data_IF_192538070662
#
_entry.id   IF_192538070662
#
_cell.length_a   1.000
_cell.length_b   1.000
_cell.length_c   1.000
_cell.angle_alpha   90.00
_cell.angle_beta   90.00
_cell.angle_gamma   90.00
#
_symmetry.space_group_name_H-M   'P 1'
#
loop_
_entity.id
_entity.type
_entity.pdbx_description
1 polymer ?
#
# COMPACT_ATOMS: atom_id res chain seq x y z
N UNK A 1 36.43 82.34 11.17
CA UNK A 1 37.52 82.90 11.82
C UNK A 1 37.93 81.88 13.06
N UNK A 2 38.90 80.86 12.93
CA UNK A 2 39.73 80.95 13.79
C UNK A 2 39.63 80.87 15.50
N UNK A 3 40.12 79.60 15.77
CA UNK A 3 40.74 78.49 15.97
C UNK A 3 40.54 77.84 17.56
N UNK A 4 41.12 76.44 18.02
CA UNK A 4 41.52 75.50 18.24
C UNK A 4 41.38 75.61 20.41
N UNK A 5 41.74 75.10 20.86
CA UNK A 5 41.34 73.43 21.25
C UNK A 5 41.92 73.02 22.89
N UNK A 6 41.25 71.42 23.52
CA UNK A 6 41.78 70.75 24.23
C UNK A 6 41.64 71.40 25.73
N UNK A 7 41.59 70.45 26.56
CA UNK A 7 41.84 69.19 27.07
C UNK A 7 41.32 68.72 28.25
N UNK A 8 40.73 67.52 28.36
CA UNK A 8 39.98 66.39 29.23
C UNK A 8 40.09 66.66 30.96
N UNK A 9 39.48 66.43 31.68
CA UNK A 9 39.75 64.65 32.50
C UNK A 9 38.53 64.40 33.59
N UNK A 10 38.18 63.00 33.18
CA UNK A 10 36.75 62.02 34.39
C UNK A 10 36.09 62.79 35.30
N UNK A 11 34.50 61.85 34.90
CA UNK A 11 34.32 61.95 36.01
C UNK A 11 33.46 60.64 36.11
N UNK A 12 33.95 60.38 37.48
CA UNK A 12 33.28 59.23 38.16
C UNK A 12 32.01 59.22 38.87
N UNK A 13 31.20 57.49 38.66
CA UNK A 13 30.00 57.10 38.65
C UNK A 13 30.25 57.11 40.32
N UNK A 14 29.24 58.11 41.19
CA UNK A 14 28.54 58.10 42.48
C UNK A 14 27.56 57.11 42.50
N UNK A 15 27.85 56.05 42.85
CA UNK A 15 26.44 54.99 43.33
C UNK A 15 25.41 55.96 44.33
N UNK A 16 23.86 55.85 43.84
CA UNK A 16 23.19 55.73 45.25
C UNK A 16 22.33 54.84 45.30
N UNK A 17 22.33 54.38 46.57
CA UNK A 17 21.74 53.34 46.98
C UNK A 17 20.52 53.59 47.48
N UNK A 18 19.42 53.28 45.92
CA UNK A 18 18.06 53.01 46.42
C UNK A 18 17.60 51.77 46.68
N UNK A 19 16.71 51.67 48.02
CA UNK A 19 16.33 50.46 48.64
C UNK A 19 15.34 49.87 47.92
N UNK A 20 15.32 49.52 47.16
CA UNK A 20 14.03 48.72 46.20
C UNK A 20 13.64 46.82 46.60
N UNK A 21 12.89 46.46 47.14
CA UNK A 21 12.61 45.75 47.58
C UNK A 21 13.20 44.42 46.50
N UNK A 22 13.93 42.59 46.89
CA UNK A 22 13.81 41.87 45.72
C UNK A 22 12.36 41.44 45.08
N UNK A 23 12.49 41.91 43.33
CA UNK A 23 11.64 41.56 42.81
C UNK A 23 12.22 40.07 43.06
N UNK A 24 11.14 38.94 42.86
CA UNK A 24 11.58 37.53 42.93
C UNK A 24 11.36 37.73 41.58
N UNK A 25 12.56 37.06 40.57
CA UNK A 25 12.47 37.40 39.05
C UNK A 25 10.87 36.73 38.27
N UNK A 26 10.71 37.71 37.50
CA UNK A 26 9.67 37.14 36.72
C UNK A 26 9.67 36.09 35.77
N UNK A 27 8.66 34.72 36.30
CA UNK A 27 8.79 33.54 35.43
C UNK A 27 9.56 33.81 34.28
N UNK A 28 10.16 33.19 33.77
CA UNK A 28 10.17 32.90 32.46
C UNK A 28 9.13 32.63 31.42
N UNK A 29 8.94 33.10 30.31
CA UNK A 29 7.76 33.74 30.06
C UNK A 29 8.02 32.76 28.13
N UNK A 30 9.37 32.85 27.96
CA UNK A 30 9.57 31.74 26.63
C UNK A 30 9.36 30.42 27.06
N UNK A 31 8.31 30.14 25.97
CA UNK A 31 7.97 28.92 26.03
C UNK A 31 9.11 27.70 26.03
N UNK A 32 8.74 26.40 26.19
CA UNK A 32 9.76 25.45 26.23
C UNK A 32 10.62 25.52 23.94
N UNK A 33 11.96 25.59 24.32
CA UNK A 33 12.69 26.27 22.81
C UNK A 33 12.02 25.75 22.03
N UNK A 34 11.56 27.08 21.06
CA UNK A 34 11.64 27.46 19.49
C UNK A 34 12.11 26.30 18.86
N UNK A 35 10.95 25.23 18.43
CA UNK A 35 10.77 24.28 17.17
C UNK A 35 9.91 25.12 16.52
N UNK A 36 9.59 25.11 15.34
CA UNK A 36 9.09 26.05 14.24
C UNK A 36 7.02 25.42 14.90
N UNK A 37 6.50 26.31 14.57
CA UNK A 37 4.97 26.33 14.40
C UNK A 37 5.45 25.65 12.96
N UNK A 38 5.64 24.28 12.61
CA UNK A 38 5.65 23.70 11.27
C UNK A 38 4.40 23.22 11.77
N UNK A 39 3.14 23.21 10.54
CA UNK A 39 2.30 22.79 11.11
C UNK A 39 2.45 21.44 10.33
N UNK A 40 2.97 20.57 11.05
CA UNK A 40 3.87 18.92 10.44
C UNK A 40 2.71 18.36 10.74
N UNK A 41 1.70 17.91 9.86
CA UNK A 41 0.97 16.75 9.90
C UNK A 41 1.51 15.73 10.62
N UNK A 42 0.74 15.45 11.90
CA UNK A 42 0.74 13.92 12.26
C UNK A 42 1.10 12.96 11.00
N UNK A 43 2.65 12.22 11.05
CA UNK A 43 2.06 10.72 10.42
C UNK A 43 1.52 10.03 10.36
N UNK A 44 0.33 9.44 9.46
CA UNK A 44 -0.43 8.69 10.13
C UNK A 44 0.06 7.25 10.25
N UNK A 45 -0.04 6.35 11.38
CA UNK A 45 0.69 4.80 12.35
C UNK A 45 1.99 5.55 13.15
N UNK A 46 2.27 6.99 12.91
CA UNK A 46 3.59 7.35 13.76
C UNK A 46 3.27 7.34 15.08
N UNK A 47 4.50 6.70 15.81
CA UNK A 47 4.77 5.52 17.49
C UNK A 47 5.01 7.75 17.83
N UNK A 48 3.52 7.34 18.20
CA UNK A 48 3.71 8.59 19.68
C UNK A 48 4.67 7.74 20.50
N UNK A 49 5.79 7.96 20.55
CA UNK A 49 6.63 7.95 22.21
C UNK A 49 6.57 9.12 23.29
N UNK A 50 6.16 10.52 23.17
CA UNK A 50 5.68 11.20 24.26
C UNK A 50 4.54 12.15 23.79
N UNK A 51 3.72 12.66 24.91
CA UNK A 51 2.97 13.59 24.49
C UNK A 51 3.11 14.52 26.30
N UNK A 52 3.07 16.09 25.59
CA UNK A 52 3.03 16.54 26.91
C UNK A 52 2.44 18.04 26.71
N UNK A 53 1.63 18.12 27.95
CA UNK A 53 0.92 19.11 27.72
C UNK A 53 1.66 20.08 28.48
N UNK A 54 1.37 21.52 28.24
CA UNK A 54 2.21 22.45 28.74
C UNK A 54 1.16 23.73 29.59
N UNK A 55 0.99 24.06 30.81
CA UNK A 55 0.20 24.76 30.87
C UNK A 55 1.10 25.95 31.74
N UNK A 56 0.73 27.62 31.51
CA UNK A 56 1.63 28.57 31.72
C UNK A 56 0.49 29.11 33.49
N UNK A 57 1.54 28.62 34.60
CA UNK A 57 0.70 29.16 35.36
C UNK A 57 0.95 30.77 36.25
N UNK A 58 -0.05 31.28 36.21
CA UNK A 58 -0.40 32.57 36.33
C UNK A 58 -0.83 33.10 38.21
N UNK A 59 -1.02 31.95 39.12
CA UNK A 59 -1.78 32.17 40.82
C UNK A 59 -1.46 30.73 40.73
N UNK A 60 -0.32 30.49 41.72
CA UNK A 60 0.15 29.14 42.38
C UNK A 60 -0.66 28.97 43.53
N UNK A 61 -1.32 28.12 44.22
CA UNK A 61 -2.06 27.94 44.57
C UNK A 61 -1.50 26.35 45.57
N UNK A 62 -0.75 25.95 45.39
CA UNK A 62 -0.06 24.35 45.72
C UNK A 62 -0.97 23.34 46.21
N UNK A 63 -2.00 23.11 45.25
CA UNK A 63 -3.25 22.58 45.05
C UNK A 63 -3.08 21.80 43.90
N UNK A 64 -3.15 20.54 43.88
CA UNK A 64 -3.37 19.46 42.83
C UNK A 64 -4.56 20.08 41.57
N UNK A 65 -3.63 19.61 40.65
CA UNK A 65 -4.57 19.98 39.38
C UNK A 65 -4.96 18.47 38.71
N UNK A 66 -6.26 17.90 38.51
CA UNK A 66 -6.29 16.70 37.75
C UNK A 66 -6.65 17.32 36.06
N UNK A 67 -6.31 16.12 35.62
CA UNK A 67 -6.61 16.70 33.75
C UNK A 67 -7.35 15.51 33.76
N UNK A 68 -8.72 15.72 33.08
CA UNK A 68 -9.39 14.61 32.72
C UNK A 68 -10.10 14.97 31.57
N UNK A 69 -9.90 14.02 30.75
CA UNK A 69 -10.74 13.59 29.04
C UNK A 69 -11.89 13.93 28.99
N UNK A 70 -12.27 15.49 28.05
CA UNK A 70 -13.49 15.42 27.93
C UNK A 70 -14.42 14.55 26.85
N UNK A 71 -15.51 14.35 27.62
CA UNK A 71 -16.18 13.22 26.21
C UNK A 71 -17.53 13.56 25.51
N UNK A 72 -17.68 15.11 24.97
CA UNK A 72 -18.74 15.58 24.34
C UNK A 72 -18.03 16.80 23.83
N UNK A 73 -18.57 17.32 22.86
CA UNK A 73 -18.38 18.20 21.86
C UNK A 73 -18.42 19.74 23.01
N UNK A 74 -17.96 20.49 22.83
CA UNK A 74 -18.43 22.00 23.30
C UNK A 74 -18.06 23.18 23.08
N UNK A 75 -18.91 24.51 22.40
CA UNK A 75 -18.34 25.20 21.96
C UNK A 75 -17.90 26.83 22.66
N UNK A 76 -16.68 26.96 22.62
CA UNK A 76 -16.07 28.31 23.33
C UNK A 76 -16.68 29.42 23.85
N UNK A 77 -17.89 29.44 23.26
CA UNK A 77 -18.75 31.27 23.19
C UNK A 77 -19.92 30.66 23.78
N UNK A 78 -20.33 29.45 23.80
CA UNK A 78 -22.12 28.85 24.27
C UNK A 78 -21.40 27.86 25.68
N UNK A 79 -20.55 27.23 25.70
CA UNK A 79 -20.25 25.92 27.19
C UNK A 79 -20.23 26.91 28.28
N UNK A 80 -21.15 26.60 29.19
CA UNK A 80 -21.45 27.18 30.51
C UNK A 80 -21.79 26.19 31.72
N UNK A 81 -21.58 26.30 32.67
CA UNK A 81 -21.56 25.28 33.42
C UNK A 81 -22.88 23.95 33.89
N UNK A 82 -24.01 24.54 33.46
CA UNK A 82 -24.82 23.73 33.22
C UNK A 82 -24.93 22.69 32.09
N UNK A 83 -24.21 23.42 31.19
CA UNK A 83 -24.19 22.78 29.64
C UNK A 83 -23.30 21.83 29.40
N UNK A 84 -22.33 22.18 30.00
CA UNK A 84 -21.14 21.20 30.50
C UNK A 84 -21.71 19.93 30.86
N UNK A 85 -22.37 20.06 32.10
CA UNK A 85 -22.84 19.16 32.69
C UNK A 85 -22.27 17.73 33.41
N UNK A 86 -20.79 17.56 33.42
CA UNK A 86 -20.34 16.66 33.86
C UNK A 86 -19.40 15.79 32.85
N UNK A 87 -19.58 15.98 31.11
CA UNK A 87 -19.49 15.32 30.39
C UNK A 87 -17.70 15.20 30.16
N UNK A 88 -16.90 14.67 31.09
CA UNK A 88 -15.49 14.32 31.30
C UNK A 88 -15.17 12.70 32.05
N UNK A 89 -14.26 11.92 31.65
CA UNK A 89 -13.76 10.77 32.15
C UNK A 89 -13.46 10.85 33.20
N UNK A 90 -13.70 9.46 34.26
CA UNK A 90 -13.12 9.23 35.41
C UNK A 90 -12.57 7.99 35.38
N UNK A 91 -11.50 7.76 35.84
CA UNK A 91 -10.72 8.74 36.54
C UNK A 91 -9.95 9.60 35.84
N UNK A 92 -8.76 10.73 36.21
CA UNK A 92 -8.50 11.78 35.68
C UNK A 92 -6.99 10.95 34.75
N UNK A 93 -7.02 11.31 33.49
CA UNK A 93 -5.48 11.05 32.78
C UNK A 93 -4.29 11.45 33.33
N UNK A 94 -4.25 12.26 34.01
CA UNK A 94 -2.92 13.12 34.69
C UNK A 94 -3.25 13.86 35.75
N UNK A 95 -2.18 14.76 36.72
CA UNK A 95 -2.74 15.82 37.65
C UNK A 95 -1.07 16.19 37.80
N UNK A 96 -0.70 17.43 38.00
CA UNK A 96 -0.07 18.15 38.40
C UNK A 96 -0.31 19.14 39.52
N UNK A 97 1.27 19.44 40.49
CA UNK A 97 0.83 20.50 41.44
C UNK A 97 1.25 22.15 41.17
N UNK A 98 0.12 22.85 40.96
CA UNK A 98 0.47 24.42 40.84
C UNK A 98 0.89 24.84 42.18
N UNK A 99 2.09 24.90 42.41
CA UNK A 99 3.12 25.09 43.62
C UNK A 99 3.60 26.67 43.08
N UNK A 100 4.34 26.53 42.07
CA UNK A 100 5.10 27.57 41.29
C UNK A 100 4.54 28.44 40.34
N UNK A 101 4.70 29.58 39.91
CA UNK A 101 4.52 30.56 38.70
C UNK A 101 5.46 30.07 37.37
N UNK A 102 5.04 30.08 36.10
CA UNK A 102 5.38 29.36 35.20
C UNK A 102 5.03 27.87 34.59
N UNK A 103 5.64 27.76 33.60
CA UNK A 103 5.22 26.43 32.95
C UNK A 103 5.36 25.69 34.04
N UNK A 104 4.12 24.69 33.78
CA UNK A 104 3.97 23.06 34.42
C UNK A 104 3.71 22.20 32.96
N UNK A 105 4.74 21.13 33.18
CA UNK A 105 4.43 19.77 32.21
C UNK A 105 3.35 18.97 33.15
N UNK A 106 2.54 18.15 31.73
CA UNK A 106 1.86 16.87 32.43
C UNK A 106 2.28 15.97 31.40
N UNK A 107 2.39 14.84 31.66
CA UNK A 107 2.44 13.84 30.53
C UNK A 107 1.16 12.83 30.36
N UNK A 108 0.51 13.27 29.04
CA UNK A 108 -0.92 12.73 28.36
C UNK A 108 -0.36 11.75 27.46
N UNK A 109 0.95 11.01 26.83
CA UNK A 109 1.23 10.35 26.19
C UNK A 109 0.00 9.34 25.98
N UNK A 110 -0.41 8.47 26.84
CA UNK A 110 -1.64 7.31 26.42
C UNK A 110 -2.65 8.29 26.05
N UNK A 111 -3.03 9.47 26.50
CA UNK A 111 -4.63 9.95 26.22
C UNK A 111 -4.16 10.60 24.84
N UNK A 112 -3.28 11.22 24.30
CA UNK A 112 -2.56 11.65 22.69
C UNK A 112 -2.68 10.29 21.81
N UNK A 113 -2.18 9.27 22.09
CA UNK A 113 -2.25 8.37 21.54
C UNK A 113 -3.49 7.42 21.21
N UNK A 114 -4.38 7.36 21.92
CA UNK A 114 -5.85 7.13 21.93
C UNK A 114 -6.59 8.08 21.20
N UNK A 115 -6.50 9.19 20.99
CA UNK A 115 -6.81 10.24 20.26
C UNK A 115 -6.23 10.08 19.09
N UNK A 116 -5.05 9.82 18.46
CA UNK A 116 -4.98 9.38 17.25
C UNK A 116 -5.10 7.90 16.98
N UNK A 117 -5.67 7.45 17.70
CA UNK A 117 -5.92 5.87 17.35
C UNK A 117 -7.58 6.08 16.98
N UNK A 118 -8.13 7.11 17.30
CA UNK A 118 -9.54 7.36 16.98
C UNK A 118 -10.52 6.69 18.22
N UNK A 119 -9.99 6.09 19.44
CA UNK A 119 -10.54 5.81 20.45
C UNK A 119 -11.47 7.05 21.13
N UNK A 120 -11.17 7.88 20.60
CA UNK A 120 -11.81 8.85 21.62
C UNK A 120 -12.08 10.31 20.27
N UNK A 121 -13.94 10.36 20.61
CA UNK A 121 -14.14 11.84 19.45
C UNK A 121 -13.75 13.89 19.44
N UNK A 122 -12.89 13.90 20.93
CA UNK A 122 -13.07 14.73 21.49
C UNK A 122 -11.74 14.98 21.97
N UNK A 123 -10.74 15.89 21.56
CA UNK A 123 -9.42 16.20 21.85
C UNK A 123 -9.74 17.10 23.43
N UNK A 124 -10.39 17.43 23.89
CA UNK A 124 -10.72 18.61 25.30
C UNK A 124 -10.47 17.81 26.19
N UNK A 125 -9.63 18.52 26.91
CA UNK A 125 -9.45 18.53 28.29
C UNK A 125 -10.13 19.30 29.32
N UNK A 126 -10.61 18.70 30.79
CA UNK A 126 -11.05 19.59 31.50
C UNK A 126 -9.82 19.51 32.98
N UNK A 127 -9.78 20.74 33.37
CA UNK A 127 -8.50 21.01 34.37
C UNK A 127 -9.90 21.21 35.75
N UNK A 128 -9.51 20.37 36.77
CA UNK A 128 -10.31 20.88 38.32
C UNK A 128 -9.76 20.07 39.07
N UNK A 129 -9.61 21.35 40.02
CA UNK A 129 -8.70 20.25 41.77
C UNK A 129 -9.62 19.05 41.60
N UNK A 130 -8.88 18.11 42.41
CA UNK A 130 -9.52 16.91 42.74
C UNK A 130 -10.36 16.87 44.13
N UNK A 131 -10.67 18.16 44.61
CA UNK A 131 -11.48 18.56 46.23
C UNK A 131 -12.15 20.10 46.02
N UNK A 132 -12.99 20.29 46.52
CA UNK A 132 -13.45 21.99 46.68
C UNK A 132 -12.24 22.84 47.30
N UNK A 133 -11.24 23.25 46.66
CA UNK A 133 -10.34 23.44 47.90
C UNK A 133 -9.76 24.55 47.20
N UNK A 134 -9.41 25.71 48.22
CA UNK A 134 -8.87 27.15 48.07
C UNK A 134 -7.73 26.95 48.57
N UNK A 135 -6.38 27.71 47.97
CA UNK A 135 -6.91 28.71 47.37
C UNK A 135 -7.51 27.90 45.36
N UNK A 136 -7.90 28.58 44.26
CA UNK A 136 -7.79 28.37 42.97
C UNK A 136 -6.25 28.56 42.69
N UNK A 137 -6.14 27.13 41.44
CA UNK A 137 -4.77 27.99 40.70
C UNK A 137 -5.56 28.91 39.57
N UNK A 138 -4.55 29.36 38.81
CA UNK A 138 -5.07 29.87 37.02
C UNK A 138 -4.05 29.38 36.39
N UNK A 139 -4.22 29.96 35.07
CA UNK A 139 -3.57 29.56 33.72
C UNK A 139 -3.26 30.54 33.03
N UNK A 140 -2.30 31.01 31.49
CA UNK A 140 -3.15 31.95 30.96
C UNK A 140 -4.00 31.28 29.99
N UNK A 141 -4.86 32.04 29.37
CA UNK A 141 -5.53 31.87 28.02
C UNK A 141 -4.47 32.36 26.71
N UNK A 142 -5.77 31.84 25.80
CA UNK A 142 -5.57 32.10 24.09
C UNK A 142 -4.99 33.50 23.67
N UNK A 143 -5.24 35.11 25.12
CA UNK A 143 -4.77 35.95 24.56
C UNK A 143 -3.39 36.33 24.98
N UNK A 144 -2.49 35.46 25.57
CA UNK A 144 -1.19 35.59 26.25
C UNK A 144 -0.44 34.94 25.51
N UNK A 145 0.79 35.39 25.13
CA UNK A 145 2.08 34.97 24.97
C UNK A 145 2.36 33.43 25.18
N UNK A 146 1.67 32.69 26.61
CA UNK A 146 1.80 31.58 27.07
C UNK A 146 0.92 30.70 27.44
N UNK A 147 -0.46 30.07 26.32
CA UNK A 147 -1.21 29.84 26.22
C UNK A 147 -1.19 28.47 26.41
N UNK A 148 -2.19 27.30 26.48
CA UNK A 148 -1.98 26.57 27.00
C UNK A 148 -1.36 25.51 25.53
N UNK A 149 -0.69 24.79 25.22
CA UNK A 149 0.46 23.56 24.47
C UNK A 149 0.50 22.26 24.67
N UNK A 150 0.27 21.54 23.47
CA UNK A 150 0.37 20.18 23.27
C UNK A 150 2.39 19.88 22.42
N UNK A 151 2.62 19.32 23.37
CA UNK A 151 3.99 18.69 22.10
C UNK A 151 3.43 17.37 21.77
N UNK A 152 3.65 16.81 21.08
CA UNK A 152 3.74 15.74 20.34
C UNK A 152 5.08 15.21 20.22
N UNK A 153 5.79 14.19 20.16
CA UNK A 153 6.96 13.47 19.54
C UNK A 153 6.47 12.02 19.19
N UNK A 154 6.35 11.82 17.87
CA UNK A 154 6.42 10.70 17.25
C UNK A 154 8.01 9.93 16.54
N UNK A 155 7.84 8.33 16.33
CA UNK A 155 8.89 7.90 15.43
C UNK A 155 8.86 8.34 13.58
N UNK A 156 9.83 8.66 13.40
CA UNK A 156 10.23 8.78 11.87
C UNK A 156 11.67 7.81 11.28
N UNK A 157 11.46 7.39 10.60
CA UNK A 157 12.36 6.71 9.62
C UNK A 157 13.45 7.50 9.66
N UNK A 158 13.75 8.93 9.93
CA UNK A 158 14.89 9.42 10.91
C UNK A 158 14.85 9.87 11.87
N UNK A 159 14.47 9.41 12.76
CA UNK A 159 14.78 9.44 14.10
C UNK A 159 13.43 9.61 15.02
N UNK A 160 13.04 10.70 15.92
CA UNK A 160 12.31 11.39 16.96
C UNK A 160 11.73 12.39 16.17
N UNK A 161 10.84 13.42 15.91
CA UNK A 161 10.18 14.42 15.03
C UNK A 161 9.19 14.83 16.33
N UNK A 162 9.01 16.01 16.74
CA UNK A 162 7.87 16.63 17.39
C UNK A 162 7.09 18.04 16.76
N UNK A 163 5.90 17.92 17.02
CA UNK A 163 5.02 19.07 16.65
C UNK A 163 4.55 19.59 18.06
N UNK A 164 4.09 20.64 18.15
CA UNK A 164 3.48 21.78 19.12
C UNK A 164 2.53 22.49 18.46
N UNK A 165 1.25 21.77 19.11
CA UNK A 165 -0.08 22.48 19.22
C UNK A 165 -0.37 23.24 20.20
N UNK A 166 -1.00 24.84 19.52
CA UNK A 166 -1.65 25.51 20.64
C UNK A 166 -2.95 25.49 20.70
N UNK A 167 -3.46 25.23 21.84
CA UNK A 167 -5.05 25.13 22.31
C UNK A 167 -5.83 26.11 21.25
N UNK A 168 -6.73 25.28 20.16
CA UNK A 168 -7.65 25.79 19.62
C UNK A 168 -9.16 26.68 20.23
N UNK A 169 -9.23 26.16 21.01
CA UNK A 169 -10.65 26.89 21.75
C UNK A 169 -10.20 26.63 23.74
N UNK A 170 -10.87 27.41 24.50
CA UNK A 170 -10.61 27.48 25.92
C UNK A 170 -11.82 28.34 26.96
N UNK A 171 -11.97 27.51 27.67
CA UNK A 171 -12.92 28.68 28.07
C UNK A 171 -12.69 28.11 29.76
N UNK A 172 -13.55 28.83 31.38
CA UNK A 172 -13.94 28.39 32.11
C UNK A 172 -15.09 28.28 32.47
N UNK A 173 -15.63 27.11 33.20
CA UNK A 173 -16.78 27.20 33.55
C UNK A 173 -17.24 27.79 35.38
N UNK A 174 -18.02 27.93 35.29
CA UNK A 174 -18.03 28.29 36.86
C UNK A 174 -20.04 28.25 37.64
N UNK A 175 -19.86 27.56 39.00
CA UNK A 175 -20.71 27.01 39.51
C UNK A 175 -21.40 27.89 40.28
N UNK A 176 -20.54 29.26 40.06
CA UNK A 176 -21.68 30.13 40.64
C UNK A 176 -22.99 31.21 39.70
N UNK A 177 -21.99 31.01 38.98
CA UNK A 177 -22.37 31.39 37.41
C UNK A 177 -22.91 29.82 36.35
N UNK A 178 -23.90 29.65 36.93
CA UNK A 178 -23.48 28.20 35.61
C UNK A 178 -24.37 28.51 34.75
N UNK A 179 -25.25 29.32 34.55
CA UNK A 179 -25.07 29.95 33.03
C UNK A 179 -24.51 30.63 32.09
N UNK A 180 -23.37 31.40 32.75
CA UNK A 180 -22.94 32.88 32.20
C UNK A 180 -21.34 31.70 31.17
N UNK A 181 -21.04 32.26 30.12
CA UNK A 181 -19.82 31.70 29.51
C UNK A 181 -18.38 32.72 29.66
N UNK A 182 -17.77 31.78 29.38
CA UNK A 182 -16.54 32.71 29.49
C UNK A 182 -15.42 31.98 28.56
N UNK A 183 -15.44 32.01 27.44
CA UNK A 183 -14.88 31.54 26.32
C UNK A 183 -13.87 32.77 26.34
N UNK A 184 -14.11 34.22 26.34
CA UNK A 184 -12.68 35.13 26.37
C UNK A 184 -12.23 35.53 27.74
N UNK A 185 -12.21 34.66 28.11
CA UNK A 185 -11.37 35.03 29.49
C UNK A 185 -10.03 35.50 29.16
N UNK A 186 -8.80 36.29 29.45
CA UNK A 186 -7.62 36.20 29.77
C UNK A 186 -6.91 34.86 30.50
N UNK A 187 -7.57 33.87 31.34
CA UNK A 187 -7.30 33.41 32.33
C UNK A 187 -8.04 32.44 32.83
N UNK A 188 -7.85 31.32 32.52
CA UNK A 188 -8.41 29.51 32.74
C UNK A 188 -7.94 29.92 34.66
N UNK A 189 -9.18 28.63 35.26
CA UNK A 189 -9.19 28.82 36.35
C UNK A 189 -9.94 27.33 37.07
N UNK A 190 -8.35 26.77 38.17
CA UNK A 190 -9.29 25.87 38.89
C UNK A 190 -9.39 25.78 40.12
N UNK A 191 -10.40 25.30 40.62
CA UNK A 191 -10.67 25.20 41.89
C UNK A 191 -11.55 26.87 42.66
N UNK A 192 -11.13 26.98 43.70
CA UNK A 192 -12.45 27.39 44.11
C UNK A 192 -11.63 29.08 44.78
N UNK A 193 -12.16 30.60 44.93
CA UNK A 193 -11.92 31.70 44.89
C UNK A 193 -11.89 31.69 46.24
N UNK A 194 -12.39 31.36 47.07
CA UNK A 194 -13.08 31.59 48.50
C UNK A 194 -13.86 30.95 48.96
N UNK A 195 -14.29 30.77 50.14
CA UNK A 195 -15.96 30.29 50.74
C UNK A 195 -17.01 30.08 49.73
N UNK A 196 -16.87 31.15 49.34
CA UNK A 196 -18.34 32.04 48.81
C UNK A 196 -18.36 31.80 46.83
N UNK A 197 -17.46 31.72 46.40
CA UNK A 197 -16.41 31.38 44.93
C UNK A 197 -16.35 30.03 44.84
N UNK A 198 -17.47 29.42 44.57
CA UNK A 198 -18.03 28.22 43.95
C UNK A 198 -16.88 27.39 42.96
N UNK A 199 -16.37 26.15 42.87
CA UNK A 199 -15.82 25.66 41.77
C UNK A 199 -15.75 26.55 40.49
N UNK A 200 -14.80 26.79 40.19
CA UNK A 200 -14.32 26.90 38.37
C UNK A 200 -13.41 25.48 38.07
N UNK A 201 -13.95 25.48 36.58
CA UNK A 201 -12.92 24.98 35.99
C UNK A 201 -12.89 25.08 34.64
N UNK A 202 -11.85 24.79 34.36
CA UNK A 202 -10.98 24.94 32.86
C UNK A 202 -11.37 24.24 31.75
N UNK A 203 -12.28 24.17 30.42
CA UNK A 203 -11.78 24.00 29.17
C UNK A 203 -11.01 23.76 28.28
N UNK A 204 -10.28 22.79 27.60
CA UNK A 204 -8.93 23.48 26.54
C UNK A 204 -9.15 22.03 25.57
N UNK A 205 -9.06 22.68 24.71
CA UNK A 205 -9.08 21.99 23.54
C UNK A 205 -8.11 21.69 22.22
N UNK A 206 -7.63 20.64 21.71
CA UNK A 206 -6.90 20.92 20.13
C UNK A 206 -7.05 20.59 19.25
N UNK A 207 -6.33 21.22 18.66
CA UNK A 207 -7.43 20.64 17.34
C UNK A 207 -5.85 20.04 16.96
N UNK A 208 -5.92 18.86 16.69
CA UNK A 208 -4.81 17.63 16.39
C UNK A 208 -4.90 17.66 14.27
N UNK A 209 -3.93 17.52 14.18
CA UNK A 209 -3.63 17.19 12.57
C UNK A 209 -4.41 15.74 12.18
N UNK A 210 -5.30 15.86 11.42
CA UNK A 210 -6.16 14.30 11.28
C UNK A 210 -4.79 13.40 10.57
N UNK A 211 -5.25 12.29 11.05
CA UNK A 211 -4.55 11.03 10.39
C UNK A 211 -4.57 11.19 9.19
N UNK A 212 -3.79 11.20 8.36
CA UNK A 212 -4.15 10.80 6.59
C UNK A 212 -4.87 9.18 6.87
N UNK A 213 -6.29 9.40 6.17
CA UNK A 213 -6.32 8.11 5.56
C UNK A 213 -5.57 7.02 5.42
N UNK A 214 -5.12 5.83 5.19
CA UNK A 214 -3.87 5.18 4.62
C UNK A 214 -4.52 4.92 3.25
N UNK A 215 -3.98 4.52 1.98
CA UNK A 215 -4.45 4.26 0.85
C UNK A 215 -3.86 2.79 0.42
N UNK A 216 -4.26 2.37 -0.73
CA UNK A 216 -4.02 1.06 -1.19
C UNK A 216 -4.61 1.20 -2.64
N UNK A 217 -3.24 0.10 -3.39
CA UNK A 217 -3.18 0.26 -4.79
C UNK A 217 -3.03 -1.21 -4.96
N UNK A 218 -3.58 -1.63 -5.96
CA UNK A 218 -3.15 -3.09 -7.09
C UNK A 218 -4.46 -3.68 -7.85
N UNK A 219 -4.36 -4.58 -8.42
CA UNK A 219 -5.44 -5.60 -8.38
C UNK A 219 -5.15 -6.83 -9.24
N UNK A 220 -4.98 -7.07 -10.48
CA UNK A 220 -4.49 -8.05 -11.05
C UNK A 220 -3.51 -8.49 -12.31
N UNK A 221 -3.02 -9.52 -11.80
CA UNK A 221 -2.40 -10.04 -13.08
C UNK A 221 -2.98 -11.11 -13.79
N UNK A 222 -3.08 -11.13 -15.22
CA UNK A 222 -3.81 -12.00 -15.91
C UNK A 222 -2.82 -12.73 -17.08
N UNK A 223 -3.65 -13.77 -17.74
CA UNK A 223 -3.34 -14.75 -18.71
C UNK A 223 -4.17 -14.30 -20.32
N UNK A 224 -3.77 -13.06 -20.54
CA UNK A 224 -4.54 -12.52 -22.06
C UNK A 224 -4.10 -13.25 -23.37
N UNK A 225 -5.22 -14.31 -23.24
CA UNK A 225 -5.28 -15.89 -23.77
C UNK A 225 -5.35 -15.07 -25.57
N UNK A 226 -5.95 -14.09 -25.92
CA UNK A 226 -6.23 -13.61 -27.27
C UNK A 226 -5.02 -12.59 -27.82
N UNK A 227 -4.24 -11.70 -27.38
CA UNK A 227 -3.74 -10.85 -27.20
C UNK A 227 -4.07 -9.37 -27.07
N UNK A 228 -5.20 -8.98 -27.00
CA UNK A 228 -5.99 -7.60 -27.31
C UNK A 228 -6.09 -6.80 -25.95
N UNK A 229 -5.18 -7.18 -24.86
CA UNK A 229 -4.97 -5.83 -24.06
C UNK A 229 -6.23 -6.30 -23.21
N UNK A 230 -7.30 -6.48 -22.88
CA UNK A 230 -8.16 -6.41 -22.40
C UNK A 230 -8.40 -7.49 -21.43
N UNK A 231 -9.31 -7.68 -19.64
CA UNK A 231 -9.34 -8.57 -19.26
C UNK A 231 -10.78 -8.99 -20.07
N UNK A 232 -11.04 -10.37 -20.38
CA UNK A 232 -11.90 -10.62 -20.63
C UNK A 232 -12.83 -12.41 -20.00
N UNK A 233 -13.97 -12.59 -20.34
CA UNK A 233 -14.83 -13.70 -19.77
C UNK A 233 -13.95 -15.37 -19.94
N UNK A 234 -13.14 -15.89 -19.10
CA UNK A 234 -12.40 -16.96 -19.45
C UNK A 234 -11.27 -16.69 -19.17
N UNK A 235 -10.60 -15.38 -19.20
CA UNK A 235 -9.35 -15.13 -19.12
C UNK A 235 -9.01 -15.68 -17.26
N UNK A 236 -7.33 -16.21 -17.23
CA UNK A 236 -7.68 -16.85 -15.39
C UNK A 236 -6.32 -15.82 -14.71
N UNK A 237 -6.18 -15.04 -14.01
CA UNK A 237 -5.09 -14.62 -13.35
C UNK A 237 -4.24 -15.43 -13.28
N UNK A 238 -2.66 -14.89 -12.97
CA UNK A 238 -1.27 -15.43 -13.53
C UNK A 238 -1.16 -15.18 -11.86
N UNK A 239 -0.96 -16.32 -11.46
CA UNK A 239 -0.07 -16.86 -9.80
C UNK A 239 1.64 -16.67 -9.76
N UNK A 240 1.79 -16.06 -8.60
CA UNK A 240 3.06 -15.95 -7.80
C UNK A 240 3.59 -14.73 -9.45
N UNK A 241 2.77 -13.52 -9.81
CA UNK A 241 3.60 -12.74 -10.17
C UNK A 241 4.71 -11.63 -9.24
N UNK A 242 5.60 -11.77 -9.34
CA UNK A 242 6.88 -10.42 -8.36
C UNK A 242 5.84 -9.43 -9.12
N UNK A 243 5.36 -8.40 -8.13
CA UNK A 243 4.73 -6.88 -8.43
C UNK A 243 5.76 -6.05 -7.48
N UNK A 244 6.18 -4.63 -7.60
CA UNK A 244 7.13 -4.20 -6.86
C UNK A 244 6.37 -2.95 -6.86
N UNK A 245 6.64 -2.00 -5.64
CA UNK A 245 6.34 -1.10 -5.56
C UNK A 245 7.23 0.29 -5.34
N UNK A 246 7.18 1.07 -5.79
CA UNK A 246 8.20 2.27 -5.84
C UNK A 246 7.44 3.81 -5.81
N UNK A 247 7.73 5.28 -5.05
CA UNK A 247 7.50 6.00 -4.65
C UNK A 247 7.44 7.10 -6.04
N UNK A 248 7.59 6.94 -7.37
CA UNK A 248 7.80 7.30 -8.09
C UNK A 248 9.41 7.44 -8.82
N UNK A 249 9.88 6.91 -7.27
CA UNK A 249 11.49 7.45 -7.61
C UNK A 249 12.29 6.02 -7.08
N UNK A 250 12.30 5.80 -5.92
CA UNK A 250 12.57 4.99 -4.68
C UNK A 250 11.97 4.19 -4.35
N UNK A 251 12.66 2.38 -4.42
CA UNK A 251 11.63 1.15 -4.04
C UNK A 251 11.11 1.27 -2.62
N UNK A 252 10.52 1.04 -2.52
CA UNK A 252 8.96 0.95 -1.28
C UNK A 252 9.07 -0.20 -0.93
N UNK A 253 8.08 -1.24 -1.55
CA UNK A 253 7.79 -3.12 -1.55
C UNK A 253 8.10 -3.74 -2.77
N UNK A 254 7.71 -4.65 -2.32
CA UNK A 254 7.52 -5.93 -3.32
C UNK A 254 6.21 -7.00 -2.83
N UNK A 255 5.57 -7.66 -3.54
CA UNK A 255 4.29 -8.58 -3.44
C UNK A 255 4.46 -9.53 -4.20
N UNK A 256 3.58 -10.34 -4.38
CA UNK A 256 3.08 -11.60 -5.41
C UNK A 256 1.98 -11.64 -5.24
N UNK A 257 1.64 -11.70 -6.33
CA UNK A 257 -0.03 -12.35 -7.15
C UNK A 257 -0.84 -13.46 -6.40
N UNK A 258 -1.72 -13.61 -5.68
CA UNK A 258 -2.28 -14.82 -4.98
C UNK A 258 -2.51 -16.30 -6.36
N UNK A 259 -3.20 -17.18 -6.13
CA UNK A 259 -3.62 -17.77 -6.91
C UNK A 259 -4.56 -17.82 -7.74
N UNK A 260 -5.35 -16.85 -7.65
CA UNK A 260 -6.50 -16.41 -8.80
C UNK A 260 -5.26 -14.87 -9.40
N UNK A 261 -4.26 -14.34 -9.41
CA UNK A 261 -3.90 -13.32 -10.02
C UNK A 261 -3.81 -12.18 -8.82
N UNK A 262 -4.63 -12.00 -8.10
CA UNK A 262 -4.48 -10.71 -7.79
C UNK A 262 -3.57 -10.36 -6.60
N UNK A 263 -3.18 -8.99 -6.70
CA UNK A 263 -2.36 -8.91 -5.48
C UNK A 263 -2.87 -7.41 -5.34
N UNK A 264 -2.10 -6.71 -3.69
CA UNK A 264 -2.55 -5.57 -2.83
C UNK A 264 -1.24 -4.97 -2.71
N UNK A 265 -0.71 -3.53 -2.13
CA UNK A 265 -0.41 -3.29 -1.58
C UNK A 265 -0.97 -2.03 -0.71
N UNK A 266 -1.33 -2.42 0.89
CA UNK A 266 -2.23 -1.54 1.91
C UNK A 266 -1.37 -0.88 2.53
N UNK A 267 -2.01 -0.12 3.42
CA UNK A 267 -1.45 0.90 4.43
C UNK A 267 -0.38 1.42 3.86
N UNK A 268 -1.12 2.41 2.88
CA UNK A 268 0.47 3.81 2.09
C UNK A 268 -0.37 4.45 2.66
N UNK A 269 0.63 5.61 2.68
CA UNK A 269 0.85 6.99 2.41
C UNK A 269 -0.35 7.61 1.52
N UNK A 270 -0.47 8.52 1.80
CA UNK A 270 -1.25 9.84 0.37
C UNK A 270 0.53 10.19 -0.35
N UNK A 271 0.03 9.65 -1.38
CA UNK A 271 1.73 10.18 -2.36
C UNK A 271 1.37 9.32 -3.75
N UNK A 272 2.60 9.83 -3.98
CA UNK A 272 2.90 9.17 -5.67
C UNK A 272 3.47 7.96 -5.51
N UNK A 273 2.60 7.04 -6.30
CA UNK A 273 3.02 5.83 -6.85
C UNK A 273 3.42 5.61 -7.92
N UNK A 274 4.18 4.27 -8.29
CA UNK A 274 4.16 3.31 -9.44
C UNK A 274 4.25 2.01 -9.09
N UNK A 275 3.90 1.30 -10.22
CA UNK A 275 4.39 -0.37 -9.81
C UNK A 275 4.79 -0.94 -10.82
N UNK A 276 6.01 -1.79 -10.76
CA UNK A 276 6.81 -2.20 -11.79
C UNK A 276 6.50 -4.05 -11.69
N UNK A 277 5.74 -4.26 -12.83
CA UNK A 277 5.45 -5.86 -12.64
C UNK A 277 6.85 -6.45 -13.62
N UNK A 278 6.75 -7.28 -13.04
CA UNK A 278 8.60 -8.55 -13.30
C UNK A 278 7.96 -9.48 -14.24
N UNK A 279 8.25 -9.41 -15.06
CA UNK A 279 7.53 -10.58 -17.12
C UNK A 279 8.63 -11.61 -16.26
N UNK A 280 7.43 -12.74 -15.91
CA UNK A 280 7.54 -14.33 -16.08
C UNK A 280 8.69 -14.73 -16.99
N UNK A 281 9.34 -15.82 -16.89
CA UNK A 281 10.30 -16.44 -18.14
C UNK A 281 9.13 -16.95 -19.67
N UNK A 282 9.36 -16.73 -20.22
CA UNK A 282 8.57 -17.05 -21.86
C UNK A 282 7.26 -16.68 -21.91
N UNK A 283 6.71 -15.40 -21.17
CA UNK A 283 6.18 -14.29 -21.26
C UNK A 283 6.12 -13.32 -22.23
N UNK A 284 5.47 -12.94 -22.63
CA UNK A 284 5.65 -10.56 -22.96
C UNK A 284 4.39 -10.18 -22.56
N UNK A 285 4.77 -8.74 -22.15
CA UNK A 285 3.54 -8.12 -21.73
C UNK A 285 2.24 -7.82 -22.69
N UNK A 286 1.33 -7.71 -22.68
CA UNK A 286 -0.61 -7.55 -23.69
C UNK A 286 -0.21 -6.33 -24.20
N UNK A 287 -0.52 -5.46 -25.18
CA UNK A 287 -1.00 -4.15 -25.39
C UNK A 287 -1.50 -3.12 -24.17
N UNK A 288 -0.75 -2.33 -23.94
CA UNK A 288 -1.16 -1.70 -22.81
C UNK A 288 -2.13 -0.39 -23.29
N UNK A 289 -2.69 -0.09 -22.08
CA UNK A 289 -4.03 0.94 -22.36
C UNK A 289 -4.84 0.66 -23.28
N UNK A 290 -5.48 -0.40 -23.40
CA UNK A 290 -6.53 -1.10 -25.07
C UNK A 290 -8.11 -0.84 -24.31
N UNK A 291 -8.73 -0.28 -24.96
CA UNK A 291 -10.16 0.08 -24.84
C UNK A 291 -10.33 1.50 -24.23
N UNK A 292 -11.56 1.65 -23.24
CA UNK A 292 -12.19 2.65 -23.09
C UNK A 292 -12.38 2.28 -21.54
N UNK A 293 -11.96 1.49 -20.66
CA UNK A 293 -12.49 1.30 -19.15
C UNK A 293 -11.41 0.32 -18.28
N UNK A 294 -10.68 1.68 -18.32
CA UNK A 294 -9.58 1.94 -17.01
C UNK A 294 -8.91 0.78 -16.07
N UNK A 295 -10.07 -0.09 -15.49
CA UNK A 295 -10.17 -1.42 -15.00
C UNK A 295 -10.43 -2.61 -15.60
N UNK A 296 -10.00 -2.63 -16.49
CA UNK A 296 -9.81 -4.09 -17.19
C UNK A 296 -9.22 -3.66 -18.13
N UNK A 297 -7.77 -3.37 -18.51
CA UNK A 297 -6.63 -2.98 -19.48
C UNK A 297 -5.56 -3.21 -18.76
N UNK A 298 -4.47 -3.14 -19.55
CA UNK A 298 -3.59 -3.23 -18.99
C UNK A 298 -2.54 -2.18 -18.96
N UNK A 299 -1.88 -1.86 -17.62
CA UNK A 299 -1.18 -0.72 -16.85
C UNK A 299 0.12 -0.47 -17.68
N UNK A 300 0.89 -2.18 -17.61
CA UNK A 300 2.38 -2.53 -18.05
C UNK A 300 2.78 -2.16 -19.18
N UNK A 301 3.83 -1.26 -19.10
CA UNK A 301 4.38 -0.68 -20.87
C UNK A 301 5.55 -1.70 -20.89
N UNK A 302 4.62 -2.67 -22.40
CA UNK A 302 5.60 -3.91 -22.55
C UNK A 302 6.60 -4.09 -23.05
N UNK A 303 7.18 -2.87 -22.86
CA UNK A 303 8.98 -3.20 -23.06
C UNK A 303 9.60 -2.94 -21.83
N UNK A 304 8.90 -2.38 -20.71
CA UNK A 304 9.62 -2.50 -19.30
C UNK A 304 8.92 -2.78 -17.93
N UNK A 305 7.65 -3.17 -18.18
CA UNK A 305 6.52 -3.97 -17.24
C UNK A 305 6.49 -2.54 -16.01
N UNK A 306 6.84 -1.09 -16.70
CA UNK A 306 6.47 -0.36 -15.42
C UNK A 306 5.39 0.43 -16.05
N UNK A 307 4.18 0.57 -15.08
CA UNK A 307 3.66 1.21 -14.68
C UNK A 307 3.02 2.64 -14.71
N UNK A 308 2.11 3.75 -15.27
CA UNK A 308 2.24 5.34 -14.81
C UNK A 308 2.71 5.36 -13.55
N UNK A 309 3.29 6.63 -13.64
CA UNK A 309 2.95 7.39 -11.70
C UNK A 309 1.68 8.27 -11.35
N UNK A 310 0.92 7.70 -10.92
CA UNK A 310 -0.23 8.30 -9.91
C UNK A 310 -0.27 8.83 -8.54
N UNK A 311 -1.18 9.43 -8.04
CA UNK A 311 -1.36 10.21 -6.85
C UNK A 311 -2.07 9.61 -5.74
N UNK A 312 -1.95 8.91 -4.77
CA UNK A 312 -3.23 7.92 -4.09
C UNK A 312 -3.33 9.17 -3.01
N UNK A 313 -4.59 9.67 -3.10
CA UNK A 313 -5.26 10.08 -2.22
C UNK A 313 -5.67 10.13 -0.59
N UNK A 314 -5.55 10.87 0.43
CA UNK A 314 -5.96 10.28 1.52
C UNK A 314 -7.59 8.93 1.82
N UNK A 315 -7.49 7.81 2.09
CA UNK A 315 -8.43 6.79 2.65
C UNK A 315 -8.34 5.97 0.77
N UNK A 316 -7.69 6.40 -0.43
CA UNK A 316 -7.75 5.76 -1.91
C UNK A 316 -7.84 4.38 -1.97
N UNK A 317 -8.52 3.96 -2.44
CA UNK A 317 -8.64 2.45 -2.69
C UNK A 317 -8.59 2.15 -3.93
N UNK A 318 -7.47 2.13 -5.06
CA UNK A 318 -7.72 1.83 -6.41
C UNK A 318 -6.84 1.01 -7.03
N UNK A 319 -7.96 -0.16 -7.21
CA UNK A 319 -7.72 -1.35 -8.21
C UNK A 319 -7.80 -1.39 -9.35
N UNK A 320 -7.29 -0.56 -9.94
CA UNK A 320 -7.14 -0.48 -11.62
C UNK A 320 -5.78 -0.58 -12.48
N UNK A 321 -4.77 -0.90 -11.48
CA UNK A 321 -3.70 -1.43 -11.65
C UNK A 321 -3.03 -2.52 -12.25
N UNK A 322 -2.89 -3.05 -13.42
CA UNK A 322 -3.36 -4.57 -13.96
C UNK A 322 -1.95 -4.55 -14.56
N UNK A 323 -1.37 -6.28 -14.90
CA UNK A 323 -1.06 -6.13 -16.08
C UNK A 323 -1.40 -7.84 -16.83
N UNK A 324 -1.50 -7.42 -18.00
CA UNK A 324 -1.84 -8.67 -19.24
C UNK A 324 -0.75 -9.05 -19.80
N UNK A 325 -0.58 -10.70 -19.44
CA UNK A 325 0.74 -11.19 -19.82
C UNK A 325 0.16 -11.98 -20.97
N UNK A 326 0.49 -12.59 -21.99
CA UNK A 326 0.73 -13.75 -23.18
C UNK A 326 2.03 -14.16 -23.54
N UNK A 327 1.92 -15.54 -23.40
CA UNK A 327 2.73 -16.31 -24.34
C UNK A 327 2.34 -16.20 -25.26
N UNK A 328 3.83 -15.30 -26.32
CA UNK A 328 3.94 -15.39 -27.79
C UNK A 328 4.12 -17.08 -28.57
N UNK A 329 2.59 -17.73 -29.00
CA UNK A 329 2.57 -19.02 -29.54
C UNK A 329 3.53 -18.61 -30.87
N UNK A 330 4.85 -19.26 -30.74
CA UNK A 330 6.39 -19.36 -31.34
C UNK A 330 5.52 -19.48 -32.94
N UNK A 331 4.94 -18.86 -33.77
CA UNK A 331 4.42 -18.62 -34.91
C UNK A 331 5.35 -18.78 -35.81
N UNK A 332 5.28 -19.99 -36.60
CA UNK A 332 6.31 -19.95 -38.02
C UNK A 332 7.75 -21.07 -37.36
N UNK A 333 7.92 -21.13 -36.73
CA UNK A 333 8.94 -22.47 -36.22
C UNK A 333 8.12 -23.74 -35.79
N UNK A 334 9.01 -24.74 -35.65
CA UNK A 334 8.80 -26.37 -35.44
C UNK A 334 8.75 -26.04 -34.07
N UNK A 335 7.92 -26.94 -32.84
CA UNK A 335 7.75 -27.04 -31.69
C UNK A 335 7.95 -28.60 -31.97
N UNK A 336 8.85 -29.48 -30.68
CA UNK A 336 8.87 -30.80 -30.22
C UNK A 336 7.90 -31.90 -30.01
N UNK A 337 7.61 -32.95 -29.87
CA UNK A 337 6.61 -33.73 -29.60
C UNK A 337 6.49 -33.51 -28.07
N UNK A 338 7.58 -33.39 -27.50
CA UNK A 338 7.76 -33.27 -25.89
C UNK A 338 7.47 -31.69 -25.61
N UNK A 339 7.04 -30.41 -26.23
CA UNK A 339 6.54 -29.16 -25.74
C UNK A 339 5.32 -29.65 -26.35
N UNK A 340 4.81 -30.14 -27.14
CA UNK A 340 3.34 -30.15 -27.65
C UNK A 340 2.48 -31.39 -26.43
N UNK A 341 3.37 -32.72 -26.09
CA UNK A 341 2.57 -33.32 -24.72
C UNK A 341 2.89 -32.80 -23.50
N UNK A 342 3.43 -32.00 -23.45
CA UNK A 342 3.60 -30.88 -21.99
C UNK A 342 2.82 -30.29 -21.71
N UNK A 343 1.97 -29.52 -22.97
CA UNK A 343 1.57 -28.04 -22.90
C UNK A 343 -0.20 -28.93 -23.35
N UNK A 344 -0.39 -29.77 -23.48
CA UNK A 344 -1.70 -31.01 -23.57
C UNK A 344 -2.99 -30.28 -22.51
N UNK A 345 -2.48 -29.73 -21.48
CA UNK A 345 -3.67 -29.37 -20.30
C UNK A 345 -3.35 -30.44 -19.25
N UNK A 346 -2.38 -31.37 -19.29
CA UNK A 346 -2.04 -31.95 -18.28
C UNK A 346 -0.74 -32.00 -17.64
N UNK A 347 -0.40 -30.67 -16.14
CA UNK A 347 1.00 -30.43 -15.88
C UNK A 347 0.63 -29.18 -15.46
N UNK A 348 1.88 -28.45 -14.85
CA UNK A 348 1.80 -26.79 -13.82
C UNK A 348 2.08 -25.99 -15.67
N UNK A 349 1.95 -26.53 -16.69
CA UNK A 349 2.07 -25.96 -18.24
C UNK A 349 0.58 -25.51 -18.43
N UNK A 350 0.85 -24.44 -19.55
CA UNK A 350 -0.59 -23.54 -20.03
C UNK A 350 -0.82 -24.74 -21.31
N UNK A 351 -2.77 -25.33 -21.11
CA UNK A 351 -2.84 -26.03 -22.30
C UNK A 351 -3.03 -24.94 -23.60
N UNK A 352 -2.08 -25.35 -24.66
CA UNK A 352 -1.87 -24.80 -25.82
C UNK A 352 -2.67 -25.53 -26.80
N UNK A 353 -2.62 -26.84 -26.45
CA UNK A 353 -3.27 -27.71 -27.45
C UNK A 353 -4.76 -27.41 -27.84
N UNK A 354 -5.52 -27.28 -26.36
CA UNK A 354 -7.09 -27.01 -26.74
C UNK A 354 -7.02 -26.19 -28.19
N UNK A 355 -7.09 -25.46 -28.22
CA UNK A 355 -7.32 -24.21 -29.47
C UNK A 355 -6.54 -24.15 -30.49
N UNK A 356 -5.92 -25.03 -31.02
CA UNK A 356 -5.55 -25.76 -32.08
C UNK A 356 -6.27 -27.29 -33.08
N UNK A 357 -6.98 -27.39 -31.67
CA UNK A 357 -8.12 -28.68 -32.25
C UNK A 357 -9.37 -28.51 -32.57
N UNK A 358 -10.11 -28.61 -33.59
CA UNK A 358 -9.46 -30.64 -34.58
C UNK A 358 -8.71 -30.61 -34.89
N UNK A 359 -7.90 -31.77 -34.63
CA UNK A 359 -7.29 -31.83 -35.81
C UNK A 359 -7.21 -33.52 -36.16
N UNK A 360 -7.70 -33.65 -37.68
CA UNK A 360 -7.50 -35.39 -38.24
C UNK A 360 -6.39 -35.87 -38.56
N UNK A 361 -5.95 -37.18 -38.41
CA UNK A 361 -5.10 -38.07 -38.89
C UNK A 361 -5.68 -39.07 -39.66
N UNK A 362 -5.88 -38.96 -40.90
CA UNK A 362 -6.56 -40.14 -41.45
C UNK A 362 -8.30 -40.12 -41.59
N UNK A 363 -8.58 -40.95 -40.45
CA UNK A 363 -10.02 -41.67 -40.09
C UNK A 363 -10.17 -41.39 -38.10
N UNK A 364 -9.01 -40.91 -37.83
CA UNK A 364 -8.94 -40.37 -36.63
C UNK A 364 -8.97 -38.92 -36.38
N UNK A 365 -10.13 -38.32 -35.70
CA UNK A 365 -9.88 -37.30 -35.48
C UNK A 365 -9.87 -36.98 -33.57
N UNK A 366 -9.52 -35.86 -33.30
CA UNK A 366 -8.37 -35.24 -32.37
C UNK A 366 -9.44 -34.12 -32.25
N UNK A 367 -10.45 -34.04 -31.25
CA UNK A 367 -10.96 -32.98 -30.72
C UNK A 367 -10.60 -32.23 -29.43
N UNK A 368 -10.02 -33.47 -28.36
CA UNK A 368 -9.45 -32.72 -27.17
C UNK A 368 -8.24 -32.52 -26.48
N UNK A 369 -7.88 -31.97 -25.80
CA UNK A 369 -6.75 -32.12 -25.02
C UNK A 369 -6.40 -33.95 -24.99
N UNK A 370 -6.96 -33.93 -23.81
CA UNK A 370 -6.97 -35.55 -23.56
C UNK A 370 -6.47 -36.49 -24.79
N UNK A 371 -7.55 -36.12 -25.81
CA UNK A 371 -6.85 -37.38 -26.67
C UNK A 371 -5.96 -37.20 -27.97
N UNK A 372 -5.45 -35.52 -27.17
CA UNK A 372 -4.07 -35.70 -27.99
C UNK A 372 -2.75 -35.83 -27.37
N UNK A 373 -3.21 -35.44 -25.53
CA UNK A 373 -2.04 -36.00 -24.65
C UNK A 373 -2.04 -37.46 -24.94
N UNK A 374 -3.14 -38.63 -24.97
CA UNK A 374 -2.87 -39.73 -25.11
C UNK A 374 -1.88 -40.31 -25.92
N UNK A 375 -2.48 -39.93 -27.64
CA UNK A 375 -1.49 -39.78 -28.85
C UNK A 375 -0.16 -39.41 -28.87
N UNK A 376 -0.06 -38.04 -28.22
CA UNK A 376 1.60 -38.17 -28.22
C UNK A 376 2.27 -38.77 -27.24
N UNK A 377 1.62 -38.94 -26.07
CA UNK A 377 2.70 -40.28 -25.14
C UNK A 377 2.59 -41.46 -25.84
N UNK A 378 2.36 -41.89 -26.63
CA UNK A 378 1.90 -43.27 -27.30
C UNK A 378 1.26 -44.17 -26.42
N UNK A 379 0.15 -44.32 -25.95
CA UNK A 379 -0.68 -45.08 -24.73
C UNK A 379 -1.18 -45.92 -25.98
N UNK A 380 -1.85 -45.93 -27.15
CA UNK A 380 -2.26 -46.17 -27.84
C UNK A 380 -1.77 -47.97 -28.33
N UNK A 381 -2.90 -48.39 -29.10
CA UNK A 381 -2.39 -49.98 -28.90
C UNK A 381 -1.27 -50.29 -29.73
N UNK A 382 -0.52 -50.84 -28.92
CA UNK A 382 0.71 -52.00 -29.43
C UNK A 382 2.40 -51.51 -29.13
N UNK A 383 2.11 -49.96 -27.82
CA UNK A 383 3.73 -50.37 -27.17
C UNK A 383 4.25 -49.55 -27.93
N UNK A 384 5.66 -49.02 -27.49
CA UNK A 384 6.61 -48.05 -27.94
C UNK A 384 7.33 -48.88 -29.13
N UNK A 385 6.98 -50.50 -29.35
CA UNK A 385 7.64 -50.60 -30.28
C UNK A 385 6.97 -50.83 -32.09
N UNK A 386 5.73 -50.20 -31.95
CA UNK A 386 4.39 -49.98 -32.94
C UNK A 386 4.88 -48.84 -33.77
N UNK A 387 5.30 -48.77 -35.16
CA UNK A 387 5.40 -47.81 -36.14
C UNK A 387 4.32 -47.18 -36.46
N UNK A 388 2.99 -47.82 -36.11
CA UNK A 388 1.80 -47.06 -36.59
C UNK A 388 1.37 -45.62 -35.47
N UNK A 389 1.10 -46.51 -33.89
CA UNK A 389 1.66 -45.52 -32.86
C UNK A 389 2.46 -44.11 -32.79
N UNK A 390 3.83 -44.58 -33.51
CA UNK A 390 5.07 -43.69 -33.16
C UNK A 390 4.53 -42.49 -34.44
N UNK A 391 3.94 -42.95 -35.71
CA UNK A 391 3.76 -42.54 -36.74
C UNK A 391 2.41 -41.02 -36.86
N UNK A 392 1.46 -42.11 -35.22
CA UNK A 392 0.44 -40.86 -34.85
C UNK A 392 0.94 -39.86 -34.40
N UNK A 393 1.88 -40.38 -33.23
CA UNK A 393 2.18 -39.39 -32.30
C UNK A 393 3.14 -37.90 -33.15
N UNK A 394 3.91 -38.53 -33.95
CA UNK A 394 4.70 -37.53 -34.36
C UNK A 394 3.68 -36.56 -35.86
N UNK A 395 3.03 -37.73 -36.39
CA UNK A 395 2.14 -36.73 -37.02
C UNK A 395 1.13 -35.77 -36.37
N UNK A 396 0.50 -36.31 -35.37
CA UNK A 396 -0.24 -35.04 -34.62
C UNK A 396 0.86 -34.04 -34.01
N UNK A 397 2.11 -34.04 -33.93
CA UNK A 397 3.00 -32.75 -33.56
C UNK A 397 2.88 -32.01 -34.95
N UNK A 398 2.97 -32.49 -35.63
CA UNK A 398 3.15 -32.06 -37.43
C UNK A 398 1.91 -31.02 -37.41
N UNK A 399 0.97 -31.46 -37.18
CA UNK A 399 -0.07 -30.90 -37.68
C UNK A 399 -0.41 -29.44 -36.82
N UNK A 400 -0.03 -29.68 -35.30
CA UNK A 400 -0.12 -28.68 -34.35
C UNK A 400 0.69 -27.72 -34.41
N UNK A 401 1.83 -28.26 -35.00
CA UNK A 401 2.60 -27.02 -35.90
C UNK A 401 2.23 -26.30 -36.96
N UNK A 402 1.29 -26.94 -37.77
CA UNK A 402 1.37 -26.37 -38.85
C UNK A 402 -0.40 -25.37 -38.33
N UNK A 403 -0.79 -26.01 -37.69
CA UNK A 403 -2.11 -25.23 -36.86
C UNK A 403 -1.60 -23.70 -35.92
N UNK A 404 -0.52 -24.18 -35.45
CA UNK A 404 0.47 -22.88 -34.55
C UNK A 404 0.51 -22.25 -35.67
N UNK A 405 0.93 -21.93 -36.93
CA UNK A 405 1.59 -21.55 -37.73
C UNK A 405 2.75 -22.17 -38.70
N UNK A 406 3.63 -22.83 -38.53
CA UNK A 406 4.34 -23.33 -38.80
C UNK A 406 4.24 -23.97 -40.46
N UNK A 407 5.70 -23.37 -41.65
CA UNK A 407 5.29 -24.02 -42.96
C UNK A 407 5.42 -25.24 -42.64
N UNK A 408 4.88 -25.82 -43.45
CA UNK A 408 4.48 -27.59 -43.70
C UNK A 408 4.98 -27.65 -45.13
N UNK A 409 5.47 -27.15 -46.10
CA UNK A 409 6.18 -26.98 -47.05
C UNK A 409 7.25 -28.40 -47.03
N UNK A 410 8.23 -28.45 -46.54
CA UNK A 410 9.25 -29.54 -46.32
C UNK A 410 8.72 -30.37 -46.15
N UNK A 411 7.30 -31.20 -45.68
CA UNK A 411 6.65 -32.40 -45.49
C UNK A 411 5.15 -32.42 -45.99
N UNK A 412 4.88 -31.77 -46.89
CA UNK A 412 3.47 -31.34 -47.67
C UNK A 412 3.07 -33.19 -48.18
N UNK A 413 4.00 -33.78 -48.89
CA UNK A 413 3.81 -34.86 -49.24
C UNK A 413 3.76 -36.22 -48.31
N UNK A 414 4.54 -36.10 -47.75
CA UNK A 414 4.57 -37.09 -46.63
C UNK A 414 3.05 -36.87 -45.36
N UNK A 415 2.55 -36.01 -44.96
CA UNK A 415 1.46 -35.52 -44.33
C UNK A 415 0.11 -36.64 -45.57
N UNK A 416 0.35 -36.36 -47.03
CA UNK A 416 -0.51 -36.90 -47.76
C UNK A 416 -0.52 -38.38 -47.40
N UNK A 417 0.66 -38.68 -47.96
CA UNK A 417 0.75 -40.09 -47.50
C UNK A 417 0.62 -40.25 -45.68
N UNK A 418 0.60 -40.23 -45.03
CA UNK A 418 0.60 -40.55 -43.53
C UNK A 418 -1.33 -40.53 -43.18
N UNK A 419 -1.74 -39.71 -44.27
CA UNK A 419 -3.31 -39.04 -43.71
C UNK A 419 -3.81 -40.30 -44.43
N UNK A 420 -3.41 -40.93 -45.85
CA UNK A 420 -3.67 -41.95 -46.42
C UNK A 420 -3.22 -43.23 -45.42
N UNK A 421 -2.36 -43.50 -44.90
CA UNK A 421 -1.53 -44.72 -44.11
C UNK A 421 -2.85 -44.81 -42.94
N UNK A 422 -2.99 -43.56 -42.32
CA UNK A 422 -4.03 -43.79 -41.20
C UNK A 422 -5.54 -43.81 -41.20
N UNK A 423 -5.59 -43.58 -42.64
CA UNK A 423 -7.20 -44.31 -43.21
C UNK A 423 -7.20 -45.34 -43.37
N UNK A 424 -6.34 -46.07 -44.17
CA UNK A 424 -6.22 -47.84 -44.45
C UNK A 424 -5.86 -48.80 -43.16
N UNK A 425 -5.42 -47.85 -42.18
CA UNK A 425 -4.78 -48.76 -40.87
C UNK A 425 -4.68 -48.31 -39.66
N UNK A 426 -5.32 -49.16 -38.75
CA UNK A 426 -5.39 -48.68 -37.59
C UNK A 426 -3.90 -49.42 -36.67
N UNK A 427 -4.00 -49.11 -35.07
CA UNK A 427 -2.49 -49.58 -34.21
C UNK A 427 -2.86 -50.95 -34.57
N UNK A 428 -3.38 -51.60 -34.22
CA UNK A 428 -3.90 -52.48 -34.43
C UNK A 428 -2.88 -53.83 -35.26
N UNK A 429 -3.09 -53.17 -36.60
CA UNK A 429 -2.93 -53.76 -37.69
C UNK A 429 -1.17 -53.84 -38.20
N UNK A 430 -0.71 -53.25 -36.88
CA UNK A 430 0.97 -53.54 -37.33
C UNK A 430 1.39 -54.43 -37.47
N UNK A 431 1.44 -55.66 -36.59
CA UNK A 431 2.44 -57.20 -36.67
C UNK A 431 1.34 -57.74 -38.19
N UNK A 432 0.44 -57.71 -38.32
CA UNK A 432 -0.23 -58.10 -39.77
C UNK A 432 0.65 -57.21 -41.53
N UNK A 433 1.34 -56.08 -40.87
CA UNK A 433 2.00 -55.57 -41.89
C UNK A 433 2.91 -55.98 -42.57
N UNK A 434 3.02 -55.88 -43.98
CA UNK A 434 4.39 -56.53 -44.57
C UNK A 434 5.70 -55.71 -44.29
N UNK A 435 6.38 -56.45 -44.69
CA UNK A 435 8.36 -55.62 -44.12
C UNK A 435 8.22 -54.54 -45.18
N UNK A 436 7.32 -54.28 -46.00
CA UNK A 436 7.76 -53.24 -47.35
C UNK A 436 6.73 -51.87 -46.30
N UNK A 437 5.25 -52.37 -45.95
CA UNK A 437 4.18 -51.25 -45.65
C UNK A 437 5.30 -50.87 -43.98
N UNK A 438 5.98 -51.73 -43.41
CA UNK A 438 6.43 -51.40 -41.70
C UNK A 438 7.88 -50.34 -42.36
N UNK A 439 8.34 -50.42 -43.60
CA UNK A 439 9.62 -50.12 -43.84
C UNK A 439 8.71 -48.48 -44.03
N UNK A 440 8.07 -48.25 -45.12
CA UNK A 440 7.21 -47.10 -45.10
C UNK A 440 6.57 -46.31 -44.48
N UNK A 441 5.81 -46.66 -43.40
CA UNK A 441 5.65 -46.31 -42.06
C UNK A 441 6.54 -46.01 -41.16
N UNK A 442 7.41 -46.31 -41.05
CA UNK A 442 8.83 -46.28 -40.03
C UNK A 442 9.44 -44.67 -40.78
N UNK A 443 9.70 -44.84 -42.44
CA UNK A 443 10.44 -43.55 -42.85
C UNK A 443 9.61 -42.16 -42.67
N UNK A 444 7.81 -42.44 -42.60
CA UNK A 444 6.88 -41.10 -42.90
C UNK A 444 7.52 -40.41 -41.01
N UNK A 445 7.18 -41.85 -40.29
CA UNK A 445 7.51 -41.49 -38.61
C UNK A 445 8.80 -40.82 -38.59
N UNK A 446 10.39 -41.28 -39.55
CA UNK A 446 11.29 -41.26 -39.35
C UNK A 446 11.20 -39.30 -40.03
N UNK A 447 10.97 -38.99 -40.87
CA UNK A 447 10.87 -37.36 -41.81
C UNK A 447 9.64 -36.56 -40.66
N UNK A 448 9.03 -37.02 -39.96
CA UNK A 448 7.93 -36.15 -38.98
C UNK A 448 9.05 -36.04 -37.86
N UNK A 449 10.00 -36.96 -37.36
CA UNK A 449 10.62 -36.83 -36.21
C UNK A 449 11.58 -35.98 -36.20
N UNK A 450 12.53 -35.21 -37.84
CA UNK A 450 13.01 -35.25 -38.41
C UNK A 450 12.82 -33.41 -38.22
N UNK A 451 11.40 -33.03 -39.02
CA UNK A 451 10.61 -31.75 -38.69
C UNK A 451 10.25 -31.41 -37.33
N UNK A 452 10.03 -31.90 -36.93
CA UNK A 452 9.06 -31.66 -35.58
C UNK A 452 10.19 -30.93 -34.51
N UNK A 453 12.04 -32.29 -34.87
CA UNK A 453 13.53 -31.18 -33.94
C UNK A 453 13.52 -30.07 -34.82
N UNK A 454 12.96 -29.68 -35.65
CA UNK A 454 13.39 -28.26 -36.90
C UNK A 454 14.45 -28.96 -37.76
N UNK A 455 15.22 -29.96 -38.24
CA UNK A 455 16.07 -30.58 -38.41
C UNK A 455 15.99 -30.23 -40.40
N UNK A 456 14.50 -30.48 -40.60
CA UNK A 456 13.85 -29.74 -41.57
C UNK A 456 12.71 -28.98 -41.72
N UNK A 457 12.37 -27.96 -42.44
CA UNK A 457 11.52 -27.17 -42.50
C UNK A 457 11.97 -25.50 -41.83
N UNK A 458 10.76 -24.96 -41.00
CA UNK A 458 10.97 -24.32 -40.79
C UNK A 458 12.10 -23.91 -39.83
N UNK A 459 12.81 -24.57 -39.42
CA UNK A 459 13.61 -24.95 -37.79
C UNK A 459 13.23 -24.97 -36.65
N UNK A 460 13.59 -24.55 -35.58
CA UNK A 460 13.15 -25.24 -34.47
C UNK A 460 12.89 -23.55 -33.71
N UNK A 461 12.03 -23.80 -32.84
CA UNK A 461 11.61 -22.76 -32.03
C UNK A 461 12.86 -22.62 -30.41
N UNK A 462 14.14 -21.51 -30.94
CA UNK A 462 15.03 -21.94 -29.65
C UNK A 462 14.40 -21.08 -28.67
N UNK A 463 14.86 -20.98 -27.37
CA UNK A 463 14.76 -20.74 -25.80
C UNK A 463 13.50 -21.36 -25.43
N UNK A 464 12.82 -22.60 -25.86
CA UNK A 464 12.11 -23.75 -24.76
C UNK A 464 13.58 -24.42 -24.23
N UNK A 465 13.59 -24.81 -22.62
CA UNK A 465 14.72 -25.15 -22.81
C UNK A 465 14.01 -26.84 -22.65
N UNK A 466 15.05 -27.78 -23.85
CA UNK A 466 14.52 -29.45 -24.23
C UNK A 466 14.67 -30.38 -22.45
N UNK A 467 15.03 -29.56 -21.57
CA UNK A 467 15.37 -30.08 -20.20
C UNK A 467 14.42 -29.95 -19.35
N UNK A 468 13.34 -30.36 -18.99
CA UNK A 468 12.81 -30.21 -17.62
C UNK A 468 11.19 -31.27 -17.78
#
# INVERSE_FOLDING_TARGET
>A
MLRITKLLLLVAVVALVAFGCSQQGDPDITGPANLSLASAALVAGADVQTATLYLFVSTASGNDVSVHRVTSDWDEYAVTFNSFAGAFATPSEASFVADVLGWKTVDVTSLTQGWLAGDYDNFGLLLKHADMVYPRSSFHSREAASQPMLEICYATTGGTECVQIIAEADAYIWASEPNTNHGWSPRLYAGWGNDTDLEKQSLVRFDLPERPELASIGDFVWLDADNDGIQDEGEFGYPNAEVMLYDCADYVATTYTDANGYYLFDELEPGDYNIVFVLPEGYVFSPQDQGADDAVDSDADPSTGIAACTTLDPGEHDPTWDAGLYRPVWVGCSLTIGFWKNHAGFGPQDDVVTDLLPISLGSIDVTTAAEAYAILRQKDCGGPSNGLVKLMAQFLAVKLNGANGADLGAVADEIADADQVLTDYSCSDWDNLSRKQKKAINKLKSTFDDYNNGIIGPGHCDGLGDDD
#
